data_IF_501030581177
#
_entry.id   IF_501030581177
#
_cell.length_a   1.000
_cell.length_b   1.000
_cell.length_c   1.000
_cell.angle_alpha   90.00
_cell.angle_beta   90.00
_cell.angle_gamma   90.00
#
_symmetry.space_group_name_H-M   'P 1'
#
loop_
_entity.id
_entity.type
_entity.pdbx_description
1 polymer ?
#
# COMPACT_ATOMS: atom_id res chain seq x y z
N UNK A 1 -6.25 15.40 17.07
CA UNK A 1 -7.03 15.98 16.39
C UNK A 1 -7.51 15.52 15.39
N UNK A 2 -8.71 15.37 14.54
CA UNK A 2 -8.96 15.09 13.24
C UNK A 2 -9.66 16.64 12.81
N UNK A 3 -8.64 16.95 11.63
CA UNK A 3 -9.43 18.37 10.68
C UNK A 3 -9.45 18.29 9.31
N UNK A 4 -11.22 18.65 8.97
CA UNK A 4 -11.79 19.31 8.27
C UNK A 4 -11.32 20.41 7.39
N UNK A 5 -11.75 20.50 5.84
CA UNK A 5 -11.15 21.79 5.12
C UNK A 5 -12.09 21.12 3.57
N UNK A 6 -12.79 21.88 2.97
CA UNK A 6 -13.83 21.82 1.65
C UNK A 6 -12.12 22.50 0.65
N UNK A 7 -11.96 21.86 -0.67
CA UNK A 7 -10.66 22.47 -1.14
C UNK A 7 -11.61 22.67 -2.39
N UNK A 8 -11.81 23.69 -2.74
CA UNK A 8 -12.58 24.58 -4.17
C UNK A 8 -11.71 23.49 -5.15
N UNK A 9 -12.56 23.36 -6.46
CA UNK A 9 -11.94 22.43 -7.93
C UNK A 9 -11.63 23.42 -8.20
N UNK A 10 -10.10 23.10 -9.28
CA UNK A 10 -9.55 23.54 -10.12
C UNK A 10 -10.34 23.63 -11.30
N UNK A 11 -9.71 23.76 -12.38
CA UNK A 11 -9.97 24.96 -13.48
C UNK A 11 -10.92 23.14 -14.35
N UNK A 12 -10.98 21.42 -13.99
CA UNK A 12 -10.40 20.73 -14.23
C UNK A 12 -11.66 19.86 -13.77
N UNK A 13 -12.58 20.55 -12.64
CA UNK A 13 -12.99 19.50 -11.68
C UNK A 13 -14.40 20.30 -11.30
N UNK A 14 -15.02 20.04 -11.21
CA UNK A 14 -16.96 20.56 -11.16
C UNK A 14 -17.23 19.97 -10.11
N UNK A 15 -16.85 19.64 -8.39
CA UNK A 15 -17.11 19.14 -7.44
C UNK A 15 -15.88 19.63 -6.36
N UNK A 16 -16.21 20.46 -5.45
CA UNK A 16 -15.31 20.64 -4.00
C UNK A 16 -15.16 19.48 -3.73
N UNK A 17 -14.15 18.90 -2.89
CA UNK A 17 -13.32 17.96 -1.65
C UNK A 17 -13.29 18.14 -0.87
N UNK A 18 -13.61 17.30 -0.25
CA UNK A 18 -13.47 17.02 1.40
C UNK A 18 -12.14 16.54 1.73
N UNK A 19 -11.50 17.55 1.88
CA UNK A 19 -10.25 16.74 2.53
C UNK A 19 -10.00 16.62 4.46
N UNK A 20 -9.86 15.63 4.78
CA UNK A 20 -9.68 14.86 6.58
C UNK A 20 -8.05 14.90 6.29
N UNK A 21 -7.81 15.46 7.44
CA UNK A 21 -6.12 15.22 7.89
C UNK A 21 -6.31 15.18 9.34
N UNK A 22 -5.29 14.17 9.95
CA UNK A 22 -4.66 14.12 11.19
C UNK A 22 -3.79 13.99 11.83
N UNK A 23 -3.34 13.81 12.83
CA UNK A 23 -1.68 13.48 13.33
C UNK A 23 -1.51 12.00 13.42
N UNK A 24 -0.79 11.11 12.70
CA UNK A 24 -0.95 9.85 12.27
C UNK A 24 -0.36 9.03 13.27
N UNK A 25 0.79 9.87 14.23
CA UNK A 25 1.19 9.37 15.57
C UNK A 25 0.80 9.66 16.38
N UNK A 26 -0.52 10.70 17.16
CA UNK A 26 -1.32 10.95 18.14
C UNK A 26 -2.40 10.13 17.66
N UNK A 27 -3.07 9.67 16.81
CA UNK A 27 -4.34 8.83 16.38
C UNK A 27 -3.88 7.17 16.20
N UNK A 28 -2.36 6.84 16.24
CA UNK A 28 -2.31 5.32 15.56
C UNK A 28 -2.51 4.74 14.33
N UNK A 29 -3.49 6.00 13.54
CA UNK A 29 -3.64 5.14 12.16
C UNK A 29 -2.69 5.78 11.05
N UNK A 30 -2.36 5.49 10.27
CA UNK A 30 -1.80 6.08 9.19
C UNK A 30 -3.14 6.00 7.96
N UNK A 31 -2.71 7.52 7.03
CA UNK A 31 -3.48 7.70 5.88
C UNK A 31 -3.99 6.16 4.76
N UNK A 32 -2.64 5.57 4.61
CA UNK A 32 -2.77 4.49 4.09
C UNK A 32 -3.26 2.94 4.44
N UNK A 33 -3.02 2.85 6.21
CA UNK A 33 -4.28 1.86 6.46
C UNK A 33 -5.55 2.95 6.83
N UNK A 34 -5.66 3.75 6.86
CA UNK A 34 -7.49 4.36 6.50
C UNK A 34 -7.88 3.81 5.31
N UNK A 35 -7.19 4.20 4.03
CA UNK A 35 -7.48 3.86 2.79
C UNK A 35 -7.37 2.23 3.07
N UNK A 36 -6.27 1.46 3.01
CA UNK A 36 -6.81 -0.19 2.39
C UNK A 36 -8.55 -0.75 3.45
N UNK A 37 -8.13 -0.19 4.83
CA UNK A 37 -9.41 -0.69 5.47
C UNK A 37 -10.63 -0.17 4.87
N UNK A 38 -11.12 1.25 3.98
CA UNK A 38 -12.01 1.70 3.46
C UNK A 38 -11.94 0.74 2.21
N UNK A 39 -11.38 0.41 1.47
CA UNK A 39 -11.16 -0.05 0.44
C UNK A 39 -11.58 -1.64 0.44
N UNK A 40 -11.02 -2.34 1.36
CA UNK A 40 -11.15 -3.67 1.92
C UNK A 40 -12.62 -4.04 2.55
N UNK A 41 -13.24 -2.59 2.85
CA UNK A 41 -13.83 -3.30 3.92
C UNK A 41 -15.75 -3.10 2.75
N UNK A 42 -16.53 -3.32 3.76
CA UNK A 42 -18.27 -3.57 3.11
C UNK A 42 -18.68 -2.00 3.52
N UNK A 43 -19.45 -1.64 3.00
CA UNK A 43 -19.01 -0.98 1.71
C UNK A 43 -17.85 -0.80 1.21
N UNK A 44 -17.41 -1.15 -0.14
CA UNK A 44 -16.10 -0.51 -0.52
C UNK A 44 -16.27 0.69 -0.73
N UNK A 45 -15.18 1.71 0.11
CA UNK A 45 -14.99 2.86 -0.01
C UNK A 45 -13.68 3.49 -0.73
N UNK A 46 -13.97 4.23 -1.99
CA UNK A 46 -12.97 4.76 -2.56
C UNK A 46 -12.16 6.47 -2.13
N UNK A 47 -11.32 6.67 -1.40
CA UNK A 47 -10.74 7.94 -0.86
C UNK A 47 -9.50 8.25 -1.54
N UNK A 48 -8.78 8.98 -1.83
CA UNK A 48 -7.43 9.98 -2.34
C UNK A 48 -6.74 9.87 -0.83
N UNK A 49 -5.48 8.87 -0.67
CA UNK A 49 -4.72 8.70 0.64
C UNK A 49 -3.41 9.83 -0.22
N UNK A 50 -3.16 10.46 0.85
CA UNK A 50 -2.06 11.65 1.01
C UNK A 50 -1.15 11.48 2.19
N UNK A 51 0.11 11.87 2.16
CA UNK A 51 1.02 11.63 3.48
C UNK A 51 0.15 12.13 4.78
N UNK A 52 -0.72 12.67 4.56
CA UNK A 52 -1.28 13.92 6.00
C UNK A 52 -3.19 13.66 6.01
N UNK A 53 -3.46 12.71 5.29
CA UNK A 53 -5.15 12.51 5.45
C UNK A 53 -5.50 11.83 4.04
N UNK A 54 -7.06 11.73 3.99
CA UNK A 54 -7.67 11.16 2.74
C UNK A 54 -8.32 12.75 2.82
N UNK A 55 -8.45 12.01 0.92
CA UNK A 55 -9.16 13.43 0.75
C UNK A 55 -10.66 12.22 -0.36
N UNK A 56 -11.84 12.91 -0.05
CA UNK A 56 -13.39 12.71 -0.32
C UNK A 56 -13.79 13.22 -1.77
N UNK A 57 -13.90 12.77 -2.90
CA UNK A 57 -14.57 13.31 -4.07
C UNK A 57 -15.55 13.05 -3.94
N UNK A 58 -16.57 14.02 -3.99
CA UNK A 58 -18.44 13.36 -3.69
C UNK A 58 -18.93 13.24 -5.60
N UNK A 59 -17.87 13.34 -6.39
CA UNK A 59 -18.70 13.56 -8.15
C UNK A 59 -19.56 12.46 -8.31
N UNK A 60 -19.57 11.12 -7.92
CA UNK A 60 -20.10 10.10 -8.00
C UNK A 60 -21.38 9.56 -6.86
N UNK A 61 -20.81 10.49 -5.91
CA UNK A 61 -21.89 10.01 -4.59
C UNK A 61 -23.03 10.13 -4.80
N UNK A 62 -23.96 9.29 -4.25
CA UNK A 62 -25.64 9.33 -3.91
C UNK A 62 -26.30 9.69 -2.83
N UNK A 63 -27.54 9.65 -3.21
CA UNK A 63 -27.96 10.44 -1.35
C UNK A 63 -28.01 8.86 -0.33
N UNK A 64 -27.31 9.35 0.75
CA UNK A 64 -26.81 8.11 1.88
C UNK A 64 -25.63 7.62 1.97
N UNK A 65 -24.70 7.91 0.65
CA UNK A 65 -22.95 7.96 0.35
C UNK A 65 -22.07 8.86 1.56
N UNK A 66 -22.83 9.74 1.58
CA UNK A 66 -22.28 10.63 2.15
C UNK A 66 -22.31 10.44 4.26
N UNK A 67 -23.21 10.03 4.50
CA UNK A 67 -23.16 8.96 6.05
C UNK A 67 -22.80 8.08 5.90
N UNK A 68 -22.63 6.97 4.97
CA UNK A 68 -22.03 5.73 4.88
C UNK A 68 -20.38 6.00 4.97
N UNK A 69 -19.42 6.59 4.43
CA UNK A 69 -18.42 7.49 4.40
C UNK A 69 -18.21 8.08 5.68
N UNK A 70 -19.32 9.23 6.32
CA UNK A 70 -18.98 9.85 7.28
C UNK A 70 -18.87 8.66 8.53
N UNK A 71 -19.32 7.28 8.71
CA UNK A 71 -19.61 6.10 9.67
C UNK A 71 -18.47 6.23 9.83
N UNK A 72 -18.40 5.31 8.35
CA UNK A 72 -16.72 4.54 8.17
C UNK A 72 -15.61 5.67 8.67
N UNK A 73 -15.43 6.11 8.24
CA UNK A 73 -13.99 7.12 8.74
C UNK A 73 -13.96 7.40 10.15
N UNK A 74 -15.16 7.88 10.82
CA UNK A 74 -15.20 7.33 12.17
C UNK A 74 -15.24 6.81 13.01
N UNK A 75 -15.61 5.69 12.12
CA UNK A 75 -15.04 4.16 13.04
C UNK A 75 -13.27 3.90 13.55
N UNK A 76 -13.38 4.09 12.10
CA UNK A 76 -11.67 3.79 11.61
C UNK A 76 -10.50 4.73 13.06
N UNK A 77 -10.81 5.96 13.00
CA UNK A 77 -10.45 7.22 13.26
C UNK A 77 -10.61 7.07 15.09
N UNK A 78 -11.91 6.25 15.32
CA UNK A 78 -12.06 6.56 17.12
C UNK A 78 -11.01 4.86 17.32
N UNK A 79 -11.20 4.20 16.67
CA UNK A 79 -10.75 2.42 17.01
C UNK A 79 -9.13 2.79 17.68
N UNK A 80 -8.69 1.90 18.73
CA UNK A 80 -7.77 1.84 18.95
C UNK A 80 -6.96 1.69 18.01
N UNK A 81 -5.41 2.30 17.93
CA UNK A 81 -4.52 1.81 17.28
C UNK A 81 -3.90 0.27 16.78
N UNK A 82 -4.40 -0.12 16.40
CA UNK A 82 -4.26 -1.43 15.68
C UNK A 82 -2.41 -1.76 16.38
N UNK A 83 -1.95 -2.24 17.32
CA UNK A 83 -0.46 -2.26 17.46
C UNK A 83 0.13 -2.85 16.55
N UNK A 84 1.26 -2.23 16.39
CA UNK A 84 2.07 -2.23 15.31
C UNK A 84 2.48 -3.55 15.64
N UNK A 85 3.06 -4.55 14.32
CA UNK A 85 3.15 -5.76 14.89
C UNK A 85 4.70 -5.40 15.46
N UNK A 86 4.57 -5.94 16.79
CA UNK A 86 6.08 -5.95 17.47
C UNK A 86 7.06 -6.65 16.51
N UNK A 87 8.46 -6.15 15.86
CA UNK A 87 9.33 -6.78 15.22
C UNK A 87 9.80 -8.43 15.33
N UNK A 88 9.28 -9.16 15.01
CA UNK A 88 9.97 -10.34 15.84
C UNK A 88 11.24 -10.05 16.56
N UNK A 89 11.51 -10.77 17.76
CA UNK A 89 13.06 -10.80 18.13
C UNK A 89 14.11 -11.99 17.53
N UNK A 90 13.39 -12.84 16.31
CA UNK A 90 13.96 -13.33 15.75
C UNK A 90 14.61 -12.15 14.98
N UNK A 91 16.26 -13.15 14.75
CA UNK A 91 17.30 -12.31 13.20
C UNK A 91 16.32 -12.10 12.06
N UNK A 92 16.44 -11.01 11.44
CA UNK A 92 15.58 -10.51 9.99
C UNK A 92 16.80 -11.86 9.22
N UNK A 93 15.68 -12.56 8.67
CA UNK A 93 16.83 -12.92 6.98
C UNK A 93 16.99 -12.39 6.31
N UNK A 94 18.59 -12.90 5.82
CA UNK A 94 19.08 -11.61 4.51
C UNK A 94 18.70 -11.87 3.41
N UNK A 95 17.90 -11.14 3.37
CA UNK A 95 17.11 -10.60 1.93
C UNK A 95 17.91 -10.17 0.47
N UNK A 96 19.35 -9.83 0.91
CA UNK A 96 19.85 -8.66 0.13
C UNK A 96 20.24 -9.48 -1.05
N UNK A 97 20.28 -8.63 -2.55
CA UNK A 97 20.98 -9.46 -3.45
C UNK A 97 19.45 -9.33 -4.43
N UNK A 98 19.82 -9.97 -5.59
CA UNK A 98 19.27 -9.93 -7.02
C UNK A 98 17.78 -10.78 -6.74
N UNK A 99 16.97 -10.37 -7.24
CA UNK A 99 15.95 -11.24 -7.07
C UNK A 99 15.02 -11.37 -8.14
N UNK A 100 15.06 -12.43 -8.92
CA UNK A 100 13.36 -12.44 -9.95
C UNK A 100 12.01 -12.56 -9.21
N UNK A 101 11.07 -11.78 -9.65
CA UNK A 101 9.77 -11.85 -8.99
C UNK A 101 9.10 -11.96 -9.98
N UNK A 102 8.00 -12.92 -9.54
CA UNK A 102 6.94 -13.48 -10.42
C UNK A 102 5.41 -13.00 -10.12
N UNK A 103 4.48 -11.98 -10.64
CA UNK A 103 3.82 -12.32 -9.64
C UNK A 103 2.63 -13.13 -10.98
N UNK A 104 1.75 -13.92 -10.62
CA UNK A 104 0.81 -14.03 -11.09
C UNK A 104 -0.81 -13.77 -11.06
N UNK A 105 -1.51 -13.25 -11.90
CA UNK A 105 -2.86 -12.92 -12.33
C UNK A 105 -3.75 -13.76 -12.75
N UNK A 106 -5.04 -13.34 -12.06
CA UNK A 106 -6.08 -14.47 -12.82
C UNK A 106 -5.91 -14.58 -14.54
N UNK A 107 -5.14 -14.11 -15.26
CA UNK A 107 -4.89 -14.09 -16.78
C UNK A 107 -3.40 -13.75 -17.34
N UNK A 108 -2.67 -14.46 -16.74
CA UNK A 108 -1.18 -14.75 -17.13
C UNK A 108 -0.03 -14.77 -15.72
N UNK A 109 0.93 -13.87 -16.12
CA UNK A 109 1.97 -13.84 -14.81
C UNK A 109 3.04 -12.27 -15.32
N UNK A 110 3.78 -11.80 -14.81
CA UNK A 110 4.47 -10.96 -15.00
C UNK A 110 5.82 -11.07 -14.47
N UNK A 111 7.11 -10.96 -14.72
CA UNK A 111 8.36 -10.69 -13.94
C UNK A 111 8.63 -9.69 -13.86
N UNK A 112 9.95 -9.80 -12.88
CA UNK A 112 10.60 -8.59 -12.68
C UNK A 112 11.76 -8.99 -11.72
N UNK A 113 13.21 -8.08 -11.96
CA UNK A 113 14.06 -8.50 -11.26
C UNK A 113 14.18 -7.14 -10.36
N UNK A 114 14.22 -7.60 -9.20
CA UNK A 114 14.32 -6.65 -7.89
C UNK A 114 15.42 -6.96 -7.43
N UNK A 115 16.69 -6.01 -7.21
CA UNK A 115 17.75 -5.74 -6.12
C UNK A 115 16.94 -4.94 -4.95
N UNK A 116 17.44 -6.29 -3.85
CA UNK A 116 16.90 -5.29 -2.37
C UNK A 116 18.54 -5.57 -1.97
N UNK A 117 19.00 -3.95 -0.95
CA UNK A 117 19.74 -3.87 0.22
C UNK A 117 18.80 -3.99 1.30
N UNK A 118 19.47 -4.65 2.35
CA UNK A 118 19.13 -4.77 3.37
C UNK A 118 20.00 -3.80 4.97
N UNK A 119 19.66 -2.92 5.57
CA UNK A 119 20.10 -2.96 6.84
C UNK A 119 19.28 -3.14 7.97
N UNK A 120 20.25 -4.12 8.72
CA UNK A 120 18.79 -4.72 9.68
C UNK A 120 17.73 -5.13 9.73
N UNK A 121 16.50 -4.47 9.83
CA UNK A 121 15.21 -4.74 9.22
C UNK A 121 14.52 -3.53 8.41
N UNK A 122 15.44 -3.03 7.85
CA UNK A 122 14.66 -2.01 6.83
C UNK A 122 15.64 -2.56 5.00
N UNK A 123 14.59 -2.67 4.49
CA UNK A 123 14.71 -3.10 3.01
C UNK A 123 14.47 -1.97 2.27
N UNK A 124 15.74 -1.47 0.83
CA UNK A 124 15.93 -0.56 0.16
C UNK A 124 16.29 -1.41 -0.98
N UNK A 125 16.32 -0.80 -2.20
CA UNK A 125 16.28 -1.35 -3.67
C UNK A 125 15.51 -0.14 -4.79
N UNK A 126 15.91 -1.36 -5.96
CA UNK A 126 14.97 -1.38 -6.99
C UNK A 126 14.54 -2.20 -7.99
N UNK A 127 13.16 -2.37 -8.37
CA UNK A 127 12.34 -2.99 -9.30
C UNK A 127 12.90 -2.59 -10.39
N UNK A 128 13.10 -3.44 -11.14
CA UNK A 128 13.26 -3.22 -12.61
C UNK A 128 11.83 -3.81 -13.59
N UNK A 129 11.52 -3.25 -14.48
CA UNK A 129 9.94 -3.53 -15.74
C UNK A 129 11.02 -3.36 -16.47
N UNK A 130 10.37 -4.19 -17.91
CA UNK A 130 10.58 -3.97 -19.08
C UNK A 130 10.46 -2.35 -19.18
N UNK A 131 9.94 -1.55 -18.88
CA UNK A 131 9.92 0.06 -19.22
C UNK A 131 10.07 0.92 -18.29
N UNK A 132 10.57 0.30 -17.32
CA UNK A 132 11.17 1.72 -16.09
C UNK A 132 11.78 0.40 -14.72
N UNK A 133 12.72 1.50 -14.35
CA UNK A 133 13.21 1.68 -12.69
C UNK A 133 12.47 2.03 -11.49
N UNK A 134 12.18 1.57 -10.56
CA UNK A 134 11.99 2.01 -9.53
C UNK A 134 11.72 2.26 -8.37
N UNK A 135 12.14 2.76 -7.23
CA UNK A 135 12.60 2.39 -6.34
C UNK A 135 11.68 1.54 -5.86
N UNK A 136 12.45 0.55 -4.62
CA UNK A 136 11.72 -0.28 -3.31
C UNK A 136 12.38 -0.08 -2.03
N UNK A 137 10.87 0.21 -0.82
CA UNK A 137 11.19 0.09 0.32
C UNK A 137 10.34 -0.89 1.01
N UNK A 138 10.74 -1.40 1.93
CA UNK A 138 10.21 -2.46 2.68
C UNK A 138 11.06 -2.93 3.88
N UNK A 139 10.93 -3.66 4.39
CA UNK A 139 11.42 -4.04 5.96
C UNK A 139 11.23 -5.93 5.91
N UNK A 140 12.28 -6.21 7.05
CA UNK A 140 12.39 -7.94 6.78
C UNK A 140 11.94 -8.35 8.57
N UNK A 141 11.48 -8.81 8.82
CA UNK A 141 10.96 -9.04 10.71
C UNK A 141 10.87 -10.99 10.80
N UNK A 142 12.45 -11.16 11.36
CA UNK A 142 11.91 -12.56 10.82
C UNK A 142 12.27 -13.42 9.39
N UNK A 143 11.27 -14.35 9.06
CA UNK A 143 11.23 -14.56 7.66
C UNK A 143 9.82 -14.04 7.20
N UNK A 144 9.65 -13.00 7.72
CA UNK A 144 8.55 -12.16 6.90
C UNK A 144 8.92 -10.80 6.40
N UNK A 145 8.45 -10.77 5.15
CA UNK A 145 9.33 -9.95 4.18
C UNK A 145 8.09 -9.23 3.83
N UNK A 146 7.61 -7.76 3.63
CA UNK A 146 7.18 -6.75 2.92
C UNK A 146 8.21 -5.70 2.55
N UNK A 147 7.77 -5.56 0.80
CA UNK A 147 8.36 -4.13 0.27
C UNK A 147 7.07 -3.66 -0.58
N UNK A 148 7.75 -3.08 -1.11
CA UNK A 148 6.85 -2.06 -1.85
C UNK A 148 7.23 -0.98 -3.46
N UNK A 149 6.90 -1.15 -4.65
CA UNK A 149 7.47 -0.52 -5.27
C UNK A 149 6.03 0.41 -6.25
N UNK A 150 6.48 1.08 -7.20
CA UNK A 150 5.41 1.37 -7.94
C UNK A 150 5.89 1.08 -9.52
N UNK A 151 4.81 0.22 -10.08
CA UNK A 151 4.69 -0.20 -11.34
C UNK A 151 4.30 0.96 -12.68
N UNK A 152 4.61 1.06 -13.40
CA UNK A 152 3.90 2.12 -14.18
C UNK A 152 3.60 0.90 -15.30
N UNK A 153 2.22 1.50 -16.17
CA UNK A 153 1.85 0.54 -17.48
C UNK A 153 1.05 1.56 -18.12
N UNK A 154 1.49 1.81 -19.02
CA UNK A 154 1.23 2.66 -20.08
C UNK A 154 1.07 4.57 -19.15
N UNK A 155 -0.01 4.89 -18.97
CA UNK A 155 -0.29 6.35 -18.49
C UNK A 155 -0.59 6.14 -16.75
N UNK A 156 -0.76 4.64 -16.42
CA UNK A 156 -0.82 4.63 -14.83
C UNK A 156 -0.22 3.98 -13.90
N UNK A 157 0.42 4.59 -12.72
CA UNK A 157 0.86 3.72 -11.78
C UNK A 157 0.48 3.80 -10.49
N UNK A 158 0.46 2.18 -10.67
CA UNK A 158 0.10 1.40 -8.95
C UNK A 158 0.92 0.98 -8.15
N UNK A 159 0.44 1.30 -6.95
CA UNK A 159 1.56 0.61 -5.70
C UNK A 159 1.29 -0.44 -5.74
N UNK A 160 2.13 -1.42 -5.87
CA UNK A 160 2.87 -2.80 -5.47
C UNK A 160 2.95 -2.62 -4.30
N UNK A 161 2.33 -3.68 -3.10
CA UNK A 161 2.72 -3.79 -1.80
C UNK A 161 3.19 -6.08 -1.85
N UNK A 162 4.39 -6.19 -2.17
CA UNK A 162 4.17 -7.18 -1.70
C UNK A 162 4.75 -7.80 -0.43
N UNK A 163 3.76 -9.03 0.07
CA UNK A 163 3.82 -9.09 1.35
C UNK A 163 3.96 -10.99 1.46
N UNK A 164 4.88 -11.79 2.15
CA UNK A 164 5.46 -12.87 2.14
C UNK A 164 6.38 -13.30 3.43
N UNK A 165 6.57 -14.40 2.98
CA UNK A 165 8.00 -15.36 3.97
C UNK A 165 8.83 -15.61 2.65
N UNK A 166 10.06 -15.49 3.26
CA UNK A 166 11.68 -15.89 2.88
C UNK A 166 11.91 -17.45 3.37
N UNK A 167 12.64 -18.57 2.53
CA UNK A 167 12.87 -19.61 2.64
C UNK A 167 13.82 -19.16 2.00
N UNK A 168 15.38 -19.33 2.56
CA UNK A 168 16.19 -19.49 2.00
C UNK A 168 16.55 -18.26 0.45
N UNK A 169 16.59 -18.92 -0.42
CA UNK A 169 16.66 -18.37 -1.81
C UNK A 169 15.45 -18.29 -2.70
N UNK A 170 14.89 -18.36 -1.61
CA UNK A 170 12.76 -17.86 -2.44
C UNK A 170 12.42 -17.40 -1.44
N UNK A 171 11.44 -16.74 -1.92
CA UNK A 171 10.78 -15.76 -1.56
C UNK A 171 8.80 -15.98 -2.38
N UNK A 172 7.88 -15.54 -1.17
CA UNK A 172 6.50 -15.54 -2.06
C UNK A 172 5.76 -15.65 -0.65
N UNK A 173 4.11 -14.89 -1.05
CA UNK A 173 2.83 -14.45 -0.71
C UNK A 173 1.94 -13.58 -1.38
N UNK A 174 1.54 -12.71 -0.78
CA UNK A 174 0.39 -12.34 -1.61
C UNK A 174 0.54 -10.59 -1.99
N UNK A 175 0.82 -10.41 -3.09
CA UNK A 175 1.18 -8.88 -3.25
C UNK A 175 -0.54 -7.96 -3.45
N UNK A 176 -0.67 -6.80 -3.12
CA UNK A 176 -2.18 -5.93 -3.23
C UNK A 176 -1.33 -4.75 -4.30
N UNK A 177 -2.29 -5.01 -4.95
CA UNK A 177 -2.14 -4.55 -6.66
C UNK A 177 -2.46 -3.04 -6.80
N UNK A 178 -2.46 -2.43 -5.67
CA UNK A 178 -3.70 -1.09 -5.49
C UNK A 178 -5.05 -1.06 -5.78
N UNK A 179 -5.78 -0.68 -6.40
CA UNK A 179 -7.16 -0.80 -6.33
C UNK A 179 -7.90 -1.92 -7.20
N UNK A 180 -6.48 -2.54 -8.25
CA UNK A 180 -6.98 -3.91 -8.82
C UNK A 180 -6.86 -5.65 -8.19
N UNK A 181 -7.01 -5.28 -6.64
CA UNK A 181 -7.26 -6.31 -5.96
C UNK A 181 -6.28 -6.79 -5.20
N UNK A 182 -5.78 -8.60 -5.74
CA UNK A 182 -4.47 -9.06 -4.86
C UNK A 182 -4.21 -10.10 -5.64
N UNK A 183 -2.74 -10.13 -5.93
CA UNK A 183 -2.47 -11.29 -6.58
C UNK A 183 -1.58 -12.52 -6.07
N UNK A 184 -1.28 -13.58 -6.47
CA UNK A 184 0.10 -14.07 -6.05
C UNK A 184 1.29 -13.58 -6.07
N UNK A 185 2.40 -13.69 -5.88
CA UNK A 185 3.84 -13.86 -6.01
C UNK A 185 4.83 -14.65 -5.56
N UNK A 186 5.56 -14.88 -6.02
CA UNK A 186 6.93 -15.91 -5.92
C UNK A 186 8.73 -15.25 -6.46
N UNK A 187 9.50 -15.48 -5.72
CA UNK A 187 10.94 -15.39 -5.46
C UNK A 187 11.81 -15.73 -5.67
N UNK A 188 12.82 -16.05 -6.81
CA UNK A 188 13.88 -16.63 -6.86
C UNK A 188 14.93 -15.67 -6.63
N UNK A 189 16.67 -15.82 -5.67
CA UNK A 189 17.35 -15.34 -5.91
C UNK A 189 18.07 -15.68 -7.18
N UNK A 190 18.82 -14.70 -7.54
CA UNK A 190 19.62 -14.64 -9.21
C UNK A 190 20.78 -14.60 -8.50
N UNK A 191 21.56 -15.75 -8.96
CA UNK A 191 23.37 -15.92 -9.08
C UNK A 191 23.81 -15.11 -9.39
#
# INVERSE_FOLDING_TARGET
>A
SVSTSIRQPGLSNVAPNLVITWDAAALGHTPAQVFSALWEGEPRIRVHASDRGVTVNPYMMENGDAEIVAERLSALLSAPAAAQPKAPDTPAADVSGAWEVCTRYVLGESRHGVTLEQDGAVLTGVCRSPFEASPVTGFVAGTQVEFRTRLGHHATRNEYVFGGTVDGDAMGGTVTLGEFGRAEWSAQRVQ
#
